data_IF_486390198393
#
_entry.id   IF_486390198393
#
_cell.length_a   1.000
_cell.length_b   1.000
_cell.length_c   1.000
_cell.angle_alpha   90.00
_cell.angle_beta   90.00
_cell.angle_gamma   90.00
#
_symmetry.space_group_name_H-M   'P 1'
#
loop_
_entity.id
_entity.type
_entity.pdbx_description
1 polymer ?
#
# COMPACT_ATOMS: atom_id res chain seq x y z
N UNK A 1 37.00 2.68 23.56
CA UNK A 1 37.69 4.15 23.98
C UNK A 1 36.82 4.57 22.58
N UNK A 2 36.31 4.18 22.06
CA UNK A 2 35.79 5.02 20.68
C UNK A 2 34.87 6.11 21.20
N UNK A 3 35.15 7.21 20.97
CA UNK A 3 35.31 8.45 21.83
C UNK A 3 33.45 8.99 22.19
N UNK A 4 33.13 9.07 23.95
CA UNK A 4 32.09 9.78 24.68
C UNK A 4 31.80 10.77 23.60
N UNK A 5 32.63 11.39 22.51
CA UNK A 5 32.86 12.76 22.24
C UNK A 5 31.63 12.22 20.78
N UNK A 6 31.63 11.24 20.02
CA UNK A 6 31.03 10.80 19.30
C UNK A 6 29.34 10.53 19.56
N UNK A 7 29.53 10.02 20.64
CA UNK A 7 28.24 9.74 20.98
C UNK A 7 27.14 11.32 21.03
N UNK A 8 27.83 12.01 22.17
CA UNK A 8 27.11 13.34 22.26
C UNK A 8 26.94 14.41 20.79
N UNK A 9 28.28 14.24 20.16
CA UNK A 9 27.93 14.91 18.90
C UNK A 9 26.94 14.19 18.07
N UNK A 10 26.21 12.94 18.06
CA UNK A 10 25.31 11.80 17.16
C UNK A 10 24.03 13.17 18.03
N UNK A 11 24.06 13.06 18.76
CA UNK A 11 22.79 13.21 19.60
C UNK A 11 22.19 14.68 19.55
N UNK A 12 23.79 15.63 19.70
CA UNK A 12 23.56 16.93 18.83
C UNK A 12 23.13 16.85 17.95
N UNK A 13 23.50 16.35 16.52
CA UNK A 13 23.37 16.82 15.33
C UNK A 13 21.46 15.83 15.25
N UNK A 14 21.08 14.61 15.65
CA UNK A 14 20.07 14.03 15.42
C UNK A 14 19.08 15.42 16.09
N UNK A 15 18.89 15.97 17.57
CA UNK A 15 18.15 16.74 17.84
C UNK A 15 18.24 18.35 16.89
N UNK A 16 19.36 18.53 16.47
CA UNK A 16 19.24 20.00 15.64
C UNK A 16 18.51 19.42 14.82
N UNK A 17 18.93 17.91 13.60
CA UNK A 17 18.18 18.23 12.54
C UNK A 17 16.02 18.04 12.54
N UNK A 18 16.35 17.15 14.22
CA UNK A 18 14.70 16.94 14.76
C UNK A 18 14.19 18.73 14.49
N UNK A 19 14.69 19.62 15.78
CA UNK A 19 14.77 21.05 15.42
C UNK A 19 14.41 21.76 14.07
N UNK A 20 15.12 21.28 12.98
CA UNK A 20 15.37 22.18 11.65
C UNK A 20 13.99 21.17 11.18
N UNK A 21 14.26 20.26 10.93
CA UNK A 21 12.07 19.16 10.09
C UNK A 21 11.16 20.01 10.89
N UNK A 22 11.12 19.93 12.10
CA UNK A 22 10.00 20.75 12.71
C UNK A 22 9.73 21.87 12.26
N UNK A 23 10.58 22.77 12.63
CA UNK A 23 10.77 23.87 12.00
C UNK A 23 10.33 24.70 10.93
N UNK A 24 10.70 23.38 9.56
CA UNK A 24 10.37 23.58 8.54
C UNK A 24 8.88 23.44 8.03
N UNK A 25 8.45 22.20 8.91
CA UNK A 25 6.93 21.47 8.91
C UNK A 25 6.13 22.81 9.55
N UNK A 26 6.65 23.48 11.01
CA UNK A 26 5.76 24.72 10.92
C UNK A 26 5.25 26.09 10.34
N UNK A 27 6.32 26.26 9.41
CA UNK A 27 6.78 27.21 8.82
C UNK A 27 5.81 26.85 7.76
N UNK A 28 5.53 25.73 6.93
CA UNK A 28 5.36 25.37 5.93
C UNK A 28 3.73 25.15 6.40
N UNK A 29 3.15 24.72 7.57
CA UNK A 29 1.75 24.50 8.07
C UNK A 29 1.22 25.76 7.82
N UNK A 30 1.90 26.71 8.68
CA UNK A 30 1.70 28.30 8.46
C UNK A 30 1.34 29.03 7.35
N UNK A 31 2.06 29.01 6.11
CA UNK A 31 2.13 29.56 4.87
C UNK A 31 0.97 28.82 4.50
N UNK A 32 0.56 27.50 4.25
CA UNK A 32 0.03 26.69 3.43
C UNK A 32 -1.57 26.98 4.16
N UNK A 33 -1.81 27.18 5.42
CA UNK A 33 -3.01 27.30 6.52
C UNK A 33 -3.93 26.43 5.61
N UNK A 34 -3.56 25.01 4.89
CA UNK A 34 -4.61 24.34 4.19
C UNK A 34 -3.64 23.05 4.33
N UNK A 35 -4.59 22.36 5.29
CA UNK A 35 -3.85 20.73 5.39
C UNK A 35 -3.47 20.00 4.47
N UNK A 36 -4.76 19.78 3.37
CA UNK A 36 -4.46 18.98 2.27
C UNK A 36 -2.91 19.32 1.82
N UNK A 37 -2.70 20.65 1.38
CA UNK A 37 -1.49 21.69 0.96
C UNK A 37 -0.23 20.95 1.91
N UNK A 38 -0.30 21.21 3.13
CA UNK A 38 0.80 20.70 4.12
C UNK A 38 0.79 19.17 3.60
N UNK A 39 0.13 18.16 3.93
CA UNK A 39 0.59 16.96 3.43
C UNK A 39 1.03 16.78 2.05
N UNK A 40 0.50 17.04 0.84
CA UNK A 40 1.12 17.22 0.07
C UNK A 40 2.61 17.32 -0.07
N UNK A 41 2.55 18.36 0.93
CA UNK A 41 4.47 18.79 1.16
C UNK A 41 5.03 18.05 2.07
N UNK A 42 4.36 16.94 2.83
CA UNK A 42 4.62 16.05 4.20
C UNK A 42 5.26 15.27 3.27
N UNK A 43 4.09 14.46 2.51
CA UNK A 43 4.50 13.44 1.73
C UNK A 43 5.82 13.89 0.62
N UNK A 44 5.70 14.58 0.05
CA UNK A 44 6.87 15.08 -1.04
C UNK A 44 7.78 15.25 -0.25
N UNK A 45 8.07 15.89 1.03
CA UNK A 45 9.48 16.23 1.77
C UNK A 45 9.70 15.06 2.42
N UNK A 46 8.69 14.07 2.98
CA UNK A 46 8.69 12.90 3.65
C UNK A 46 9.87 13.18 4.69
N UNK A 47 9.52 14.51 5.88
CA UNK A 47 10.37 14.75 6.61
C UNK A 47 10.59 13.19 7.60
N UNK A 48 10.11 13.07 8.06
CA UNK A 48 9.98 11.52 8.75
C UNK A 48 11.25 10.90 8.52
N UNK A 49 11.40 10.52 7.27
CA UNK A 49 12.23 9.72 6.25
C UNK A 49 13.55 10.28 6.77
N UNK A 50 13.44 11.86 6.78
CA UNK A 50 15.37 12.28 7.19
C UNK A 50 15.54 12.25 8.51
N UNK A 51 14.44 12.24 9.56
CA UNK A 51 14.89 12.03 10.82
C UNK A 51 15.05 10.10 11.13
N UNK A 52 14.34 9.08 10.04
CA UNK A 52 14.32 7.72 9.75
C UNK A 52 16.19 7.40 9.95
N UNK A 53 16.63 8.29 8.88
CA UNK A 53 17.98 8.68 8.17
C UNK A 53 19.36 8.91 9.38
N UNK A 54 18.79 9.76 10.09
CA UNK A 54 20.05 10.06 11.01
C UNK A 54 19.98 9.71 12.30
N UNK A 55 18.69 9.03 12.57
CA UNK A 55 17.76 8.12 14.22
C UNK A 55 18.79 7.23 13.41
N UNK A 56 19.40 6.46 12.32
CA UNK A 56 19.54 4.91 11.82
C UNK A 56 21.50 5.38 11.77
N UNK A 57 21.70 6.61 11.85
CA UNK A 57 23.13 6.83 12.14
C UNK A 57 23.35 6.71 13.23
N UNK A 58 22.85 7.36 14.04
CA UNK A 58 22.72 7.35 15.50
C UNK A 58 22.83 6.05 16.08
N UNK A 59 21.98 5.03 15.71
CA UNK A 59 22.16 3.67 16.00
C UNK A 59 23.05 3.02 15.63
N UNK A 60 23.71 3.08 14.41
CA UNK A 60 25.13 2.66 13.76
C UNK A 60 26.50 3.41 15.33
N UNK A 61 26.17 4.45 15.49
CA UNK A 61 27.26 4.66 16.66
C UNK A 61 26.87 3.97 18.51
N UNK A 62 25.87 3.69 18.34
CA UNK A 62 25.69 3.11 19.92
C UNK A 62 25.75 1.86 19.78
N UNK A 63 26.10 1.08 18.06
CA UNK A 63 26.23 -0.07 18.23
C UNK A 63 25.41 -1.08 18.27
N UNK A 64 23.74 -0.36 18.32
CA UNK A 64 22.74 -0.92 18.74
C UNK A 64 22.10 -2.14 17.89
N UNK A 65 22.51 -3.55 18.55
CA UNK A 65 21.73 -4.97 17.88
C UNK A 65 20.61 -5.26 18.12
N UNK A 66 19.81 -5.64 17.22
CA UNK A 66 18.58 -6.48 17.34
C UNK A 66 17.33 -6.19 18.01
N UNK A 67 16.24 -6.35 17.88
CA UNK A 67 14.61 -6.73 18.35
C UNK A 67 14.82 -5.65 19.73
N UNK A 68 15.74 -4.82 20.20
CA UNK A 68 15.61 -4.46 21.46
C UNK A 68 14.68 -2.93 21.76
N UNK A 69 14.43 -2.94 22.33
CA UNK A 69 12.90 -1.56 22.31
C UNK A 69 13.75 -0.91 22.54
N UNK A 70 13.18 0.54 21.83
CA UNK A 70 13.76 1.53 22.27
C UNK A 70 13.65 2.23 23.66
N UNK A 71 12.93 1.72 24.21
CA UNK A 71 13.09 1.98 26.28
C UNK A 71 14.52 1.51 26.56
N UNK A 72 14.25 0.34 26.15
CA UNK A 72 16.00 -0.55 26.68
C UNK A 72 17.14 0.57 26.63
N UNK A 73 17.10 0.95 25.18
CA UNK A 73 18.43 1.66 24.82
C UNK A 73 18.20 3.06 25.47
N UNK A 74 17.19 3.82 25.66
CA UNK A 74 17.49 4.97 26.28
C UNK A 74 17.71 4.84 28.01
N UNK A 75 16.99 3.86 28.55
CA UNK A 75 17.65 3.48 29.50
C UNK A 75 19.23 3.06 29.76
N UNK A 76 19.47 2.94 28.77
CA UNK A 76 21.38 2.32 28.95
C UNK A 76 21.59 3.13 28.80
N UNK A 77 21.17 4.46 27.53
CA UNK A 77 22.31 5.30 27.27
C UNK A 77 21.75 6.83 28.97
N UNK A 78 20.41 6.40 29.77
CA UNK A 78 20.74 7.01 31.02
C UNK A 78 21.76 6.63 31.69
N UNK A 79 22.01 5.40 32.19
CA UNK A 79 23.57 4.62 32.98
C UNK A 79 24.93 4.97 32.10
N UNK A 80 24.72 5.41 31.28
CA UNK A 80 26.06 5.64 30.37
C UNK A 80 26.59 6.96 30.84
N UNK A 81 28.37 7.04 30.99
CA UNK A 81 28.67 8.61 30.58
C UNK A 81 28.59 9.44 29.68
N UNK A 82 26.96 9.68 28.94
CA UNK A 82 26.43 10.24 27.95
C UNK A 82 26.54 11.57 28.80
N UNK A 83 26.59 12.72 28.11
CA UNK A 83 25.87 14.37 28.42
C UNK A 83 24.55 14.15 29.19
N UNK A 84 24.05 14.36 30.12
CA UNK A 84 22.31 14.64 30.07
C UNK A 84 22.04 15.70 29.49
N UNK A 85 22.74 16.82 29.55
CA UNK A 85 22.30 17.90 28.34
C UNK A 85 21.62 17.47 27.19
N UNK A 86 22.74 16.81 26.60
CA UNK A 86 22.40 16.30 25.16
C UNK A 86 21.30 15.39 24.83
N UNK A 87 21.33 14.11 25.92
CA UNK A 87 20.35 13.34 25.87
C UNK A 87 18.62 14.33 26.12
N UNK A 88 18.80 15.41 27.25
CA UNK A 88 17.68 15.96 27.25
C UNK A 88 17.36 16.60 26.65
N UNK A 89 17.86 17.54 25.71
CA UNK A 89 17.69 18.06 24.52
C UNK A 89 17.32 17.38 23.51
N UNK A 90 17.46 16.02 23.17
CA UNK A 90 17.20 15.22 22.37
C UNK A 90 15.50 14.42 22.49
N UNK A 91 15.56 14.02 23.46
CA UNK A 91 14.26 13.86 24.27
C UNK A 91 12.95 14.52 23.93
N UNK A 92 13.53 16.21 24.51
CA UNK A 92 12.73 17.48 24.01
C UNK A 92 12.69 17.95 22.61
N UNK A 93 13.41 17.71 21.44
CA UNK A 93 13.02 17.85 20.12
C UNK A 93 12.14 16.97 19.93
N UNK A 94 12.19 15.47 20.23
CA UNK A 94 11.16 14.34 19.93
C UNK A 94 9.67 14.77 20.72
N UNK A 95 10.05 15.29 21.79
CA UNK A 95 8.62 15.73 22.14
C UNK A 95 7.51 16.61 21.56
N UNK A 96 8.64 17.46 21.14
CA UNK A 96 7.61 18.64 20.68
C UNK A 96 7.23 17.97 18.71
N UNK A 97 8.32 17.71 18.64
CA UNK A 97 8.00 16.67 17.25
C UNK A 97 6.21 15.49 17.53
N UNK A 98 6.68 14.93 18.17
CA UNK A 98 5.30 14.08 18.82
C UNK A 98 4.14 15.31 18.77
N UNK A 99 4.62 16.37 19.48
CA UNK A 99 3.42 17.06 19.97
C UNK A 99 2.53 18.13 18.49
N UNK A 100 3.74 18.65 17.79
CA UNK A 100 3.31 18.98 16.27
C UNK A 100 2.36 17.88 15.69
N UNK A 101 3.08 16.20 15.61
CA UNK A 101 2.11 15.67 14.79
C UNK A 101 1.10 15.05 15.30
N UNK A 102 0.64 15.27 17.07
CA UNK A 102 -0.03 15.11 17.18
C UNK A 102 -1.68 16.09 17.11
N UNK A 103 -0.77 17.59 17.08
CA UNK A 103 -1.21 18.66 16.74
C UNK A 103 -2.37 18.65 15.40
N UNK A 104 -1.13 17.98 13.93
CA UNK A 104 -2.30 17.63 12.92
C UNK A 104 -2.89 16.55 12.44
N UNK A 105 -2.66 15.75 13.42
CA UNK A 105 -3.58 14.66 14.01
C UNK A 105 -5.14 15.11 14.42
N UNK A 106 -5.20 15.71 15.31
CA UNK A 106 -6.39 16.44 15.57
C UNK A 106 -7.02 17.51 14.73
N UNK A 107 -6.04 18.30 14.04
CA UNK A 107 -6.66 19.14 12.80
C UNK A 107 -7.40 18.49 11.91
N UNK A 108 -6.95 17.14 11.42
CA UNK A 108 -7.55 16.20 10.62
C UNK A 108 -8.78 15.45 11.18
N UNK A 109 -8.66 14.96 12.47
CA UNK A 109 -9.97 14.65 13.09
C UNK A 109 -10.91 15.40 12.75
N UNK A 110 -11.21 16.64 13.19
CA UNK A 110 -11.89 17.82 13.63
C UNK A 110 -12.30 18.28 11.96
N UNK A 111 -11.45 18.22 11.08
CA UNK A 111 -11.69 18.62 9.90
C UNK A 111 -12.71 16.94 9.38
N UNK A 112 -12.81 16.16 9.36
CA UNK A 112 -13.34 14.76 9.17
C UNK A 112 -14.44 15.12 10.36
N UNK A 113 -15.15 15.41 11.30
CA UNK A 113 -16.36 15.77 12.04
C UNK A 113 -17.17 16.69 11.02
N UNK A 114 -16.22 17.49 10.79
CA UNK A 114 -17.06 18.42 9.66
C UNK A 114 -17.21 18.01 8.80
N UNK A 115 -16.67 17.42 7.79
CA UNK A 115 -17.36 17.19 6.68
C UNK A 115 -18.39 15.69 6.57
N UNK A 116 -18.52 15.12 7.51
CA UNK A 116 -19.20 13.74 8.03
C UNK A 116 -20.70 14.34 8.82
N UNK A 117 -20.56 15.96 9.12
CA UNK A 117 -21.72 15.98 9.22
C UNK A 117 -22.70 17.25 8.42
N UNK A 118 -21.61 17.06 6.97
CA UNK A 118 -22.31 17.43 5.59
C UNK A 118 -23.02 16.35 4.85
N UNK A 119 -23.97 16.77 3.97
CA UNK A 119 -24.72 15.45 2.68
C UNK A 119 -24.25 14.18 2.57
N UNK A 120 -24.87 13.42 2.40
CA UNK A 120 -23.85 12.40 1.59
C UNK A 120 -22.76 12.31 0.54
N UNK A 121 -22.34 11.46 0.96
CA UNK A 121 -20.46 11.75 0.27
C UNK A 121 -21.17 11.14 -0.95
N UNK A 122 -21.01 12.24 -2.26
CA UNK A 122 -21.34 11.84 -3.68
C UNK A 122 -19.62 11.94 -4.01
N UNK A 123 -19.42 10.71 -4.38
CA UNK A 123 -18.16 10.26 -5.67
C UNK A 123 -18.35 10.73 -6.86
N UNK A 124 -17.02 11.76 -7.62
CA UNK A 124 -17.10 12.28 -9.07
C UNK A 124 -16.98 11.32 -9.93
N UNK A 125 -18.21 11.54 -10.83
CA UNK A 125 -17.79 10.93 -11.99
C UNK A 125 -16.12 10.52 -12.89
N UNK A 126 -15.60 11.65 -12.86
CA UNK A 126 -14.61 11.82 -13.64
C UNK A 126 -13.18 11.35 -12.62
N UNK A 127 -13.07 10.87 -11.59
CA UNK A 127 -12.17 10.22 -10.18
C UNK A 127 -11.46 8.69 -11.52
N UNK A 128 -10.17 8.99 -11.79
CA UNK A 128 -9.50 8.43 -13.27
C UNK A 128 -9.05 7.22 -12.03
N UNK A 129 -9.07 5.87 -12.47
CA UNK A 129 -8.20 4.87 -12.24
C UNK A 129 -7.44 4.22 -13.89
N UNK A 130 -6.31 3.03 -13.31
CA UNK A 130 -6.57 2.46 -14.05
C UNK A 130 -7.22 0.78 -13.99
N UNK A 131 -8.01 0.40 -15.25
CA UNK A 131 -8.66 -0.90 -15.15
C UNK A 131 -7.28 -2.04 -15.36
N UNK A 132 -6.90 -2.85 -14.52
CA UNK A 132 -5.73 -3.51 -14.51
C UNK A 132 -5.93 -5.25 -15.50
N UNK A 133 -5.26 -5.65 -16.63
CA UNK A 133 -6.15 -6.29 -17.16
C UNK A 133 -5.20 -6.44 -18.30
N UNK A 134 -5.47 -7.49 -19.11
CA UNK A 134 -4.81 -7.56 -20.63
C UNK A 134 -4.47 -6.47 -21.43
N UNK A 135 -5.86 -5.57 -21.72
CA UNK A 135 -5.92 -4.24 -22.19
C UNK A 135 -6.10 -3.17 -20.56
N UNK A 136 -4.71 -3.09 -20.16
CA UNK A 136 -4.76 -2.33 -19.51
C UNK A 136 -5.18 -0.86 -20.16
N UNK A 137 -6.24 0.35 -19.01
CA UNK A 137 -7.32 1.10 -19.91
C UNK A 137 -7.61 1.78 -18.78
N UNK A 138 -7.53 3.27 -19.42
CA UNK A 138 -8.07 4.71 -18.57
C UNK A 138 -9.44 4.03 -18.53
N UNK A 139 -9.96 4.24 -16.98
CA UNK A 139 -11.42 4.29 -17.20
C UNK A 139 -11.23 5.39 -15.82
N UNK A 140 -12.96 5.79 -15.66
CA UNK A 140 -13.52 6.66 -14.89
C UNK A 140 -14.38 5.87 -13.75
N UNK A 141 -14.77 6.25 -12.70
CA UNK A 141 -15.80 5.76 -11.40
C UNK A 141 -16.50 5.14 -12.15
N UNK A 142 -16.99 6.43 -12.88
CA UNK A 142 -18.89 6.07 -13.42
C UNK A 142 -18.71 4.93 -14.90
N UNK A 143 -17.32 4.41 -15.39
CA UNK A 143 -17.79 3.83 -16.29
C UNK A 143 -16.95 2.61 -15.84
N UNK A 144 -16.15 2.67 -14.34
CA UNK A 144 -16.03 1.39 -13.76
C UNK A 144 -17.67 0.33 -13.12
N UNK A 145 -18.33 1.59 -12.60
CA UNK A 145 -19.65 1.06 -11.83
C UNK A 145 -20.89 0.49 -12.91
N UNK A 146 -20.51 1.20 -14.28
CA UNK A 146 -21.36 1.40 -15.42
C UNK A 146 -20.60 0.05 -16.19
N UNK A 147 -19.84 -0.18 -16.48
CA UNK A 147 -19.03 -1.59 -17.44
C UNK A 147 -19.80 -2.72 -17.04
N UNK A 148 -21.05 -3.46 -17.90
CA UNK A 148 -21.06 -4.56 -17.54
C UNK A 148 -21.85 -5.28 -16.55
N UNK A 149 -22.43 -3.78 -15.92
CA UNK A 149 -22.99 -4.47 -14.28
C UNK A 149 -25.05 -3.88 -14.64
N UNK A 150 -25.91 -5.02 -14.68
CA UNK A 150 -27.37 -4.48 -14.31
C UNK A 150 -27.53 -4.33 -12.55
N UNK A 151 -26.21 -4.21 -11.96
CA UNK A 151 -26.24 -4.00 -10.19
C UNK A 151 -26.14 -2.97 -9.92
N UNK A 152 -26.84 -2.65 -9.13
CA UNK A 152 -27.25 -1.33 -8.38
C UNK A 152 -26.10 -0.93 -7.39
N UNK A 153 -25.65 -1.54 -7.05
CA UNK A 153 -24.34 -1.19 -5.74
C UNK A 153 -23.19 -1.66 -6.29
N UNK A 154 -22.42 -0.94 -5.57
CA UNK A 154 -20.86 -1.61 -6.04
C UNK A 154 -20.12 -1.50 -4.74
N UNK A 155 -19.89 -2.18 -4.53
CA UNK A 155 -18.65 -2.18 -3.33
C UNK A 155 -17.07 -1.80 -4.07
N UNK A 156 -16.74 -1.12 -2.90
CA UNK A 156 -14.96 -0.59 -3.32
C UNK A 156 -14.10 -1.37 -2.12
N UNK A 157 -13.75 -2.74 -2.47
CA UNK A 157 -12.59 -3.87 -1.79
C UNK A 157 -11.01 -2.38 -1.76
N UNK A 158 -10.95 -1.67 -0.70
CA UNK A 158 -9.63 -0.80 -0.40
C UNK A 158 -8.56 -1.63 -0.06
N UNK A 159 -7.40 -2.01 -0.62
CA UNK A 159 -6.40 -2.20 -0.24
C UNK A 159 -5.65 -1.17 0.19
N UNK A 160 -4.56 -2.02 1.36
CA UNK A 160 -3.96 -0.67 1.73
C UNK A 160 -2.52 -0.75 0.97
N UNK A 161 -1.83 -1.80 0.36
CA UNK A 161 -0.78 -2.46 -0.29
C UNK A 161 -0.75 -3.68 -0.59
N UNK A 162 -0.56 -4.11 -1.81
CA UNK A 162 0.01 -4.93 -2.83
C UNK A 162 0.22 -6.49 -1.98
N UNK A 163 1.19 -6.03 -0.82
CA UNK A 163 1.74 -6.94 0.01
C UNK A 163 0.83 -7.41 1.58
N UNK A 164 0.00 -7.07 1.40
CA UNK A 164 -0.50 -7.12 2.65
C UNK A 164 -2.22 -8.18 3.05
N UNK A 165 -1.27 -9.12 3.67
CA UNK A 165 -1.92 -10.60 3.84
C UNK A 165 -3.30 -10.46 4.52
N UNK A 166 -3.18 -9.58 5.32
CA UNK A 166 -4.96 -9.26 5.68
C UNK A 166 -5.41 -8.63 4.75
N UNK A 167 -5.25 -8.01 3.86
CA UNK A 167 -6.02 -7.10 2.73
C UNK A 167 -6.08 -8.28 1.88
N UNK A 168 -5.52 -9.49 1.36
CA UNK A 168 -5.29 -10.08 0.69
C UNK A 168 -6.53 -11.05 1.00
N UNK A 169 -6.28 -11.82 1.85
CA UNK A 169 -6.94 -12.65 3.06
C UNK A 169 -9.02 -12.20 2.75
N UNK A 170 -9.44 -10.65 2.71
CA UNK A 170 -10.60 -10.48 2.51
C UNK A 170 -10.64 -10.28 1.51
N UNK A 171 -9.95 -10.12 0.59
CA UNK A 171 -10.37 -10.15 -1.04
C UNK A 171 -10.76 -11.34 -1.62
N UNK A 172 -9.75 -12.27 -1.15
CA UNK A 172 -10.29 -14.01 -1.38
C UNK A 172 -11.42 -14.30 -0.81
N UNK A 173 -11.54 -13.75 0.39
CA UNK A 173 -12.96 -14.61 1.05
C UNK A 173 -14.24 -13.20 0.12
N UNK A 174 -13.76 -12.53 -0.41
CA UNK A 174 -15.01 -11.46 -1.09
C UNK A 174 -15.47 -12.23 -2.17
N UNK A 175 -13.99 -12.99 -2.49
CA UNK A 175 -13.70 -12.98 -4.15
C UNK A 175 -14.45 -14.91 -4.09
N UNK A 176 -14.45 -15.86 -3.22
CA UNK A 176 -15.38 -16.91 -3.22
C UNK A 176 -16.32 -16.91 -2.99
N UNK A 177 -17.64 -15.32 -2.51
CA UNK A 177 -18.49 -15.20 -2.49
C UNK A 177 -18.77 -14.15 -3.61
N UNK A 178 -18.59 -14.06 -4.32
CA UNK A 178 -19.14 -13.14 -5.59
C UNK A 178 -20.51 -13.07 -5.72
N UNK A 179 -20.83 -14.66 -6.09
CA UNK A 179 -22.27 -14.87 -6.44
C UNK A 179 -23.35 -14.36 -5.45
N UNK A 180 -23.01 -14.12 -3.86
CA UNK A 180 -24.03 -13.65 -3.26
C UNK A 180 -24.45 -12.02 -3.06
N UNK A 181 -22.59 -11.50 -3.52
CA UNK A 181 -22.92 -10.23 -4.15
C UNK A 181 -23.77 -9.76 -5.19
N UNK A 182 -23.47 -10.56 -6.30
CA UNK A 182 -24.26 -10.80 -7.39
C UNK A 182 -25.96 -10.51 -6.89
N UNK A 183 -26.34 -11.51 -6.40
CA UNK A 183 -27.65 -11.87 -6.08
C UNK A 183 -28.02 -10.97 -5.03
N UNK A 184 -27.25 -9.62 -4.52
CA UNK A 184 -28.00 -8.50 -4.43
C UNK A 184 -27.82 -7.68 -4.90
N UNK A 185 -27.50 -6.88 -6.36
CA UNK A 185 -27.65 -6.56 -7.22
C UNK A 185 -25.78 -5.53 -7.12
N UNK A 186 -24.92 -6.57 -6.20
CA UNK A 186 -23.73 -5.60 -5.93
C UNK A 186 -22.77 -6.49 -6.65
N UNK A 187 -22.21 -5.46 -7.24
CA UNK A 187 -20.73 -5.97 -7.81
C UNK A 187 -19.26 -5.60 -7.04
N UNK A 188 -18.63 -6.20 -6.80
CA UNK A 188 -16.81 -6.14 -6.62
C UNK A 188 -16.18 -5.20 -7.31
N UNK A 189 -15.13 -4.15 -6.69
CA UNK A 189 -14.34 -4.08 -7.24
C UNK A 189 -13.46 -3.45 -6.13
N UNK A 190 -11.63 -4.28 -6.80
CA UNK A 190 -10.88 -4.37 -5.54
C UNK A 190 -9.95 -2.66 -6.28
N UNK A 191 -9.59 -1.95 -5.56
CA UNK A 191 -9.26 -0.58 -5.60
C UNK A 191 -7.45 -0.62 -4.51
N UNK A 192 -6.39 -0.34 -5.19
CA UNK A 192 -5.40 -0.30 -4.32
C UNK A 192 -4.27 1.31 -4.99
N UNK A 193 -3.49 1.56 -4.42
CA UNK A 193 -2.64 2.57 -4.47
C UNK A 193 -1.76 2.14 -5.04
N UNK A 194 -1.69 2.11 -6.33
CA UNK A 194 -0.04 1.51 -7.23
C UNK A 194 0.01 2.06 -8.38
N UNK A 195 1.21 1.89 -9.43
CA UNK A 195 1.29 1.82 -10.30
C UNK A 195 0.51 0.94 -11.09
N UNK A 196 0.17 1.39 -12.44
CA UNK A 196 -0.06 0.73 -13.52
C UNK A 196 0.58 -1.06 -13.53
N UNK A 197 1.57 -0.87 -13.40
CA UNK A 197 2.40 -1.78 -13.87
C UNK A 197 2.62 -3.27 -12.42
N UNK A 198 2.30 -2.55 -11.19
CA UNK A 198 2.62 -3.02 -10.07
C UNK A 198 1.46 -3.86 -9.96
N UNK A 199 -0.35 -2.98 -9.87
CA UNK A 199 -1.42 -3.39 -9.78
C UNK A 199 -1.60 -4.60 -10.56
N UNK A 200 -1.15 -4.62 -11.83
CA UNK A 200 -1.29 -5.68 -13.06
C UNK A 200 -0.46 -6.69 -12.66
N UNK A 201 0.42 -6.78 -12.16
CA UNK A 201 1.18 -8.08 -12.04
C UNK A 201 0.77 -8.08 -10.76
N UNK A 202 0.32 -7.60 -9.80
CA UNK A 202 0.04 -8.17 -8.88
C UNK A 202 -1.49 -9.27 -8.62
N UNK A 203 -2.24 -8.50 -9.51
CA UNK A 203 -3.64 -9.22 -10.11
C UNK A 203 -3.50 -10.83 -10.72
N UNK A 204 -1.90 -10.72 -11.49
CA UNK A 204 -1.87 -11.25 -12.55
C UNK A 204 -1.41 -12.56 -11.60
N UNK A 205 -0.59 -12.35 -10.43
CA UNK A 205 0.25 -12.98 -9.80
C UNK A 205 -0.51 -13.96 -8.30
N UNK A 206 -1.45 -13.46 -7.96
CA UNK A 206 -3.24 -14.43 -7.12
C UNK A 206 -3.95 -14.68 -8.12
N UNK A 207 -3.71 -14.60 -9.34
CA UNK A 207 -5.17 -15.28 -10.20
C UNK A 207 -6.63 -14.76 -9.75
N UNK A 208 -6.52 -12.92 -9.49
CA UNK A 208 -7.90 -12.88 -9.02
C UNK A 208 -8.73 -12.46 -10.11
N UNK A 209 -9.69 -12.58 -10.60
CA UNK A 209 -11.00 -12.41 -12.35
C UNK A 209 -11.15 -11.14 -11.75
N UNK A 210 -12.17 -10.73 -10.34
CA UNK A 210 -12.92 -9.74 -10.10
C UNK A 210 -11.63 -8.52 -10.58
N UNK A 211 -12.02 -7.00 -11.46
CA UNK A 211 -11.88 -6.06 -11.40
C UNK A 211 -10.44 -5.35 -10.84
N UNK A 212 -9.25 -5.02 -11.00
CA UNK A 212 -8.39 -4.40 -9.95
C UNK A 212 -8.61 -2.70 -10.53
N UNK A 213 -8.70 -2.00 -9.93
CA UNK A 213 -8.16 -0.44 -10.30
C UNK A 213 -7.18 0.07 -9.01
N UNK A 214 -5.99 0.52 -10.00
CA UNK A 214 -4.69 1.23 -9.81
C UNK A 214 -5.62 2.80 -9.53
N UNK A 215 -5.35 3.05 -8.73
CA UNK A 215 -5.71 4.83 -7.82
C UNK A 215 -4.41 5.70 -7.91
N UNK A 216 -3.57 5.72 -8.84
CA UNK A 216 -2.25 5.87 -8.91
C UNK A 216 -2.17 7.26 -8.36
N UNK A 217 -3.68 8.34 -8.29
CA UNK A 217 -3.01 9.87 -7.60
C UNK A 217 -4.25 9.67 -6.49
N UNK A 218 -4.68 8.78 -5.75
CA UNK A 218 -5.49 8.92 -4.77
C UNK A 218 -6.49 9.55 -4.78
N UNK A 219 -7.28 9.51 -5.54
CA UNK A 219 -8.51 11.09 -5.51
C UNK A 219 -9.53 10.01 -4.69
N UNK A 220 -9.93 8.90 -4.63
CA UNK A 220 -11.01 8.14 -3.71
C UNK A 220 -10.59 8.00 -2.34
N UNK A 221 -9.10 7.67 -2.25
CA UNK A 221 -8.77 7.72 -1.11
C UNK A 221 -8.58 9.33 -0.62
N UNK A 222 -8.86 10.25 -1.12
CA UNK A 222 -8.87 11.48 -0.60
C UNK A 222 -10.21 11.49 -0.70
N UNK A 223 -11.09 11.43 -1.34
CA UNK A 223 -12.64 11.55 -1.15
C UNK A 223 -13.19 11.22 0.41
N UNK A 224 -13.40 9.72 0.30
CA UNK A 224 -13.48 9.04 1.10
C UNK A 224 -12.49 9.19 2.50
N UNK A 225 -11.15 9.77 2.68
CA UNK A 225 -10.66 10.07 3.63
C UNK A 225 -9.86 8.74 4.26
N UNK A 226 -9.42 7.45 3.54
CA UNK A 226 -8.83 6.95 4.00
C UNK A 226 -7.47 7.17 4.47
N UNK A 227 -7.11 8.04 5.20
CA UNK A 227 -5.90 8.69 5.33
C UNK A 227 -5.67 7.68 6.53
N UNK A 228 -4.47 7.40 7.14
CA UNK A 228 -3.83 7.28 8.18
C UNK A 228 -3.53 8.23 9.22
N UNK A 229 -3.51 7.97 10.53
CA UNK A 229 -3.06 8.82 11.43
C UNK A 229 -1.76 9.25 11.64
N UNK A 230 -1.49 10.47 11.25
CA UNK A 230 -0.15 11.18 11.44
C UNK A 230 0.56 10.78 12.50
N UNK A 231 0.53 10.78 13.39
CA UNK A 231 0.92 10.03 14.76
C UNK A 231 1.27 8.44 14.87
N UNK A 232 0.59 7.91 14.22
CA UNK A 232 0.73 6.39 13.31
C UNK A 232 2.37 5.84 12.89
N UNK A 233 2.22 7.09 11.59
CA UNK A 233 3.84 6.90 10.87
C UNK A 233 5.13 7.82 11.32
N UNK A 234 4.66 8.69 11.84
CA UNK A 234 5.48 9.79 11.95
C UNK A 234 5.68 10.52 13.48
N UNK A 235 5.55 9.32 14.50
CA UNK A 235 5.68 10.01 15.87
C UNK A 235 7.33 9.64 16.07
N UNK A 236 7.64 9.35 17.08
CA UNK A 236 9.07 9.44 17.47
C UNK A 236 9.42 7.64 17.52
N UNK A 237 8.56 7.31 17.87
CA UNK A 237 8.72 5.72 18.87
C UNK A 237 8.70 5.26 17.21
N UNK A 238 7.81 5.52 15.72
CA UNK A 238 7.66 5.13 14.85
C UNK A 238 9.00 5.36 14.27
N UNK A 239 9.33 6.54 14.27
CA UNK A 239 10.80 6.98 13.39
C UNK A 239 11.89 6.03 13.71
N UNK A 240 12.15 5.84 15.44
CA UNK A 240 13.30 5.01 16.23
C UNK A 240 12.92 3.19 15.83
N UNK A 241 11.99 2.74 15.25
CA UNK A 241 11.56 1.44 14.81
C UNK A 241 12.17 1.31 13.66
N UNK A 242 12.00 2.26 12.97
CA UNK A 242 12.20 2.60 11.40
C UNK A 242 13.66 2.70 11.03
N UNK A 243 14.81 3.82 11.74
CA UNK A 243 16.29 3.68 12.05
C UNK A 243 16.69 2.45 12.43
N UNK A 244 16.16 2.06 13.37
CA UNK A 244 16.68 0.58 14.36
C UNK A 244 17.03 -0.18 13.03
N UNK A 245 15.55 -0.58 12.18
CA UNK A 245 15.91 -1.46 11.17
C UNK A 245 16.71 -1.15 9.90
N UNK A 246 17.04 0.37 9.81
CA UNK A 246 17.84 0.71 8.70
C UNK A 246 19.21 0.55 9.03
N UNK A 247 19.37 0.82 10.65
CA UNK A 247 20.96 0.47 10.99
C UNK A 247 21.62 -0.76 11.04
N UNK A 248 20.34 -1.62 11.22
CA UNK A 248 20.60 -2.80 10.82
C UNK A 248 21.21 -3.09 9.16
N UNK A 249 22.33 -3.20 9.13
CA UNK A 249 22.78 -3.19 7.57
C UNK A 249 22.51 -5.35 7.35
N UNK A 250 21.30 -5.12 6.89
CA UNK A 250 20.36 -6.36 6.31
C UNK A 250 21.61 -6.66 5.00
N UNK A 251 22.44 -7.32 4.80
CA UNK A 251 23.14 -7.79 3.45
C UNK A 251 22.00 -8.09 2.80
N UNK A 252 22.69 -7.98 1.22
CA UNK A 252 22.43 -7.77 0.48
C UNK A 252 20.41 -8.31 -0.26
N UNK A 253 20.05 -7.33 -1.22
CA UNK A 253 18.91 -7.50 -2.25
C UNK A 253 17.66 -7.71 -1.52
N UNK A 254 16.90 -7.73 -0.29
CA UNK A 254 16.11 -7.92 0.01
C UNK A 254 15.52 -6.47 0.67
N UNK A 255 16.35 -5.31 0.97
CA UNK A 255 15.90 -3.93 0.98
C UNK A 255 15.57 -3.15 -0.25
N UNK A 256 15.45 -3.70 -1.71
CA UNK A 256 15.13 -3.11 -2.58
C UNK A 256 14.01 -3.17 -2.96
N UNK A 257 13.08 -3.63 -2.18
CA UNK A 257 11.36 -2.64 -1.95
C UNK A 257 11.59 -1.77 -1.05
N UNK A 258 12.54 -1.08 -1.22
CA UNK A 258 12.64 0.26 -0.60
C UNK A 258 11.55 1.36 -0.50
N UNK A 259 11.67 1.43 0.50
CA UNK A 259 10.81 2.42 0.75
C UNK A 259 10.51 3.67 -0.14
N UNK A 260 11.00 4.21 -0.91
CA UNK A 260 10.73 4.57 -2.12
C UNK A 260 8.90 4.79 -2.88
N UNK A 261 8.59 3.37 -2.96
CA UNK A 261 7.66 2.59 -3.72
C UNK A 261 6.68 2.29 -2.49
N UNK A 262 7.05 2.28 -1.18
CA UNK A 262 6.06 1.98 0.08
C UNK A 262 5.65 3.55 0.75
N UNK A 263 6.28 4.52 0.08
CA UNK A 263 6.02 5.51 0.85
C UNK A 263 4.72 5.94 0.21
N UNK A 264 4.02 5.57 -1.22
CA UNK A 264 2.58 6.31 -1.32
C UNK A 264 1.74 5.18 -0.83
N UNK A 265 1.86 4.05 -0.17
CA UNK A 265 1.22 3.24 0.66
C UNK A 265 0.83 3.46 2.21
N UNK A 266 2.37 3.84 3.06
CA UNK A 266 1.86 3.87 3.97
C UNK A 266 0.82 4.70 5.00
N UNK A 267 0.64 6.08 4.11
CA UNK A 267 -0.29 6.57 4.92
C UNK A 267 -2.19 6.31 4.77
N UNK A 268 -1.94 5.44 3.98
CA UNK A 268 -3.51 4.83 3.57
C UNK A 268 -4.19 2.66 4.80
N UNK A 269 -4.80 3.09 5.13
CA UNK A 269 -5.41 1.56 5.57
C UNK A 269 -6.26 0.72 4.62
N UNK A 270 -6.88 -0.20 4.74
CA UNK A 270 -7.75 -0.63 3.88
C UNK A 270 -8.99 -0.56 4.33
N UNK A 271 -10.32 -1.03 3.29
CA UNK A 271 -11.67 -0.83 4.13
C UNK A 271 -12.20 -1.38 3.05
N UNK A 272 -13.90 -0.77 3.16
CA UNK A 272 -14.74 -0.90 2.20
C UNK A 272 -16.14 -0.20 2.00
N UNK A 273 -16.34 0.46 0.83
CA UNK A 273 -16.95 1.23 0.34
C UNK A 273 -18.07 0.92 -0.56
N UNK A 274 -19.61 1.11 0.28
CA UNK A 274 -20.66 0.24 -0.57
C UNK A 274 -20.85 1.96 -1.38
N UNK A 275 -21.11 1.86 -2.77
CA UNK A 275 -21.82 3.12 -3.18
C UNK A 275 -23.08 2.29 -4.20
N UNK A 276 -23.96 3.34 -4.77
CA UNK A 276 -25.09 3.10 -5.56
C UNK A 276 -24.93 3.76 -6.77
N UNK A 277 -25.64 3.50 -7.75
CA UNK A 277 -25.61 3.74 -9.31
C UNK A 277 -25.27 5.25 -9.75
N UNK A 278 -25.77 6.00 -8.58
CA UNK A 278 -25.37 7.74 -8.53
C UNK A 278 -23.93 7.93 -7.98
N UNK A 279 -23.20 7.17 -7.32
CA UNK A 279 -21.98 7.17 -6.96
C UNK A 279 -22.21 7.79 -5.35
N UNK A 280 -23.22 7.67 -4.60
CA UNK A 280 -23.75 8.05 -3.32
C UNK A 280 -22.78 6.92 -2.65
N UNK A 281 -22.30 7.48 -1.33
CA UNK A 281 -21.86 6.75 -0.61
C UNK A 281 -22.81 6.29 0.34
N UNK A 282 -23.04 4.98 0.53
CA UNK A 282 -24.11 4.45 1.48
C UNK A 282 -23.98 3.86 2.57
N UNK A 283 -22.10 2.73 2.65
CA UNK A 283 -21.55 2.26 3.85
C UNK A 283 -19.82 2.95 3.84
N UNK A 284 -19.44 3.12 4.71
CA UNK A 284 -18.02 3.12 4.64
C UNK A 284 -17.27 2.45 5.99
N UNK A 285 -16.61 1.23 5.75
CA UNK A 285 -15.78 1.29 6.79
C UNK A 285 -14.25 1.28 6.60
N UNK A 286 -13.41 2.05 7.62
CA UNK A 286 -12.52 2.36 7.85
C UNK A 286 -11.96 1.45 8.47
N UNK A 287 -10.79 0.95 8.04
CA UNK A 287 -9.83 -0.09 8.51
C UNK A 287 -9.13 1.06 9.70
N UNK A 288 -8.53 -0.01 11.04
CA UNK A 288 -7.52 0.99 12.17
C UNK A 288 -6.26 0.51 12.17
N UNK A 289 -6.85 -0.99 11.75
CA UNK A 289 -5.54 -1.63 11.44
C UNK A 289 -6.00 -2.94 10.53
N UNK A 290 -4.33 -3.51 9.58
CA UNK A 290 -4.84 -4.54 8.74
C UNK A 290 -5.35 -5.54 8.96
N UNK A 291 -5.67 -6.00 10.26
CA UNK A 291 -6.67 -7.42 10.85
C UNK A 291 -8.52 -6.61 11.01
N UNK A 292 -8.46 -5.44 11.07
CA UNK A 292 -9.93 -4.46 11.09
C UNK A 292 -10.02 -4.51 9.70
N UNK A 293 -10.73 -5.62 9.56
CA UNK A 293 -11.68 -5.77 7.99
C UNK A 293 -13.07 -6.70 8.52
N UNK A 294 -13.95 -5.94 8.17
CA UNK A 294 -15.60 -6.48 8.31
C UNK A 294 -15.71 -7.70 7.65
N UNK A 295 -16.29 -8.61 8.68
CA UNK A 295 -16.45 -10.47 7.60
C UNK A 295 -17.25 -10.01 6.45
N UNK A 296 -17.20 -10.33 5.84
CA UNK A 296 -17.69 -11.22 4.17
C UNK A 296 -19.67 -10.88 4.49
N UNK A 297 -19.75 -11.67 5.94
CA UNK A 297 -21.74 -11.81 5.88
C UNK A 297 -22.17 -10.32 6.65
N UNK A 298 -21.20 -9.66 7.31
CA UNK A 298 -21.52 -8.13 7.60
C UNK A 298 -21.54 -7.15 6.24
N UNK A 299 -20.64 -7.31 5.55
CA UNK A 299 -20.47 -6.56 4.16
C UNK A 299 -22.06 -6.83 3.62
N UNK A 300 -22.00 -8.09 3.62
CA UNK A 300 -23.78 -8.35 2.46
C UNK A 300 -24.57 -7.90 3.70
N UNK A 301 -24.79 -7.91 4.41
CA UNK A 301 -26.11 -7.42 5.13
C UNK A 301 -26.13 -5.54 5.42
N UNK A 302 -25.05 -5.11 4.73
CA UNK A 302 -24.86 -3.32 4.54
C UNK A 302 -25.41 -3.41 3.16
N UNK A 303 -25.76 -3.88 2.35
CA UNK A 303 -26.32 -4.11 1.11
C UNK A 303 -28.10 -4.03 0.91
N UNK A 304 -28.38 -2.95 0.30
CA UNK A 304 -30.15 -3.21 0.47
C UNK A 304 -30.19 -4.31 0.00
N UNK A 305 -31.42 -4.97 0.83
CA UNK A 305 -32.00 -6.00 0.11
C UNK A 305 -33.23 -5.47 -0.99
N UNK A 306 -32.96 -5.55 -2.34
CA UNK A 306 -34.22 -5.27 -2.96
C UNK A 306 -34.73 -6.59 -3.48
N UNK A 307 -36.43 -6.79 -3.97
CA UNK A 307 -36.77 -7.61 -4.26
C UNK A 307 -37.10 -8.66 -5.41
N UNK A 308 -35.81 -7.67 -6.17
CA UNK A 308 -35.60 -7.69 -7.16
C UNK A 308 -34.22 -8.70 -8.00
N UNK A 309 -34.01 -9.95 -7.66
CA UNK A 309 -33.08 -10.26 -8.23
C UNK A 309 -32.70 -10.22 -9.35
N UNK A 310 -31.19 -9.89 -9.48
CA UNK A 310 -30.44 -10.01 -11.05
C UNK A 310 -30.48 -11.14 -10.96
N UNK A 311 -30.58 -11.57 -12.40
CA UNK A 311 -29.68 -12.81 -13.21
C UNK A 311 -28.65 -12.81 -13.29
N UNK A 312 -27.94 -13.86 -11.70
CA UNK A 312 -26.94 -14.01 -11.26
C UNK A 312 -25.90 -14.27 -12.55
N UNK A 313 -26.09 -14.77 -13.44
CA UNK A 313 -25.84 -15.29 -14.88
C UNK A 313 -25.24 -13.83 -15.14
N UNK A 314 -25.22 -12.65 -15.83
CA UNK A 314 -24.75 -11.74 -16.57
C UNK A 314 -23.50 -11.39 -15.36
N UNK A 315 -23.62 -11.16 -14.43
CA UNK A 315 -21.97 -10.78 -13.61
C UNK A 315 -20.95 -12.41 -13.49
N UNK A 316 -21.54 -13.07 -12.77
CA UNK A 316 -20.71 -14.33 -12.88
C UNK A 316 -19.94 -14.31 -14.90
N UNK A 317 -20.87 -14.29 -15.62
CA UNK A 317 -20.15 -14.04 -17.16
C UNK A 317 -19.44 -12.97 -17.11
N UNK A 318 -19.63 -11.78 -16.68
CA UNK A 318 -18.14 -10.71 -16.43
C UNK A 318 -17.23 -11.17 -15.91
N UNK A 319 -17.23 -12.11 -14.86
CA UNK A 319 -15.89 -12.47 -14.68
C UNK A 319 -15.64 -14.01 -15.35
N UNK A 320 -16.23 -14.99 -15.82
CA UNK A 320 -15.82 -15.81 -16.27
C UNK A 320 -15.02 -15.82 -17.88
N UNK A 321 -15.40 -14.44 -18.69
CA UNK A 321 -14.95 -14.29 -19.85
C UNK A 321 -13.15 -14.25 -20.13
N UNK A 322 -12.48 -14.83 -18.72
CA UNK A 322 -11.15 -14.54 -18.08
C UNK A 322 -10.51 -15.35 -18.35
N UNK A 323 -10.88 -16.92 -18.07
CA UNK A 323 -10.47 -17.83 -17.75
C UNK A 323 -9.35 -18.23 -18.71
N UNK A 324 -7.87 -18.34 -18.58
CA UNK A 324 -7.08 -19.10 -18.60
C UNK A 324 -6.04 -19.69 -17.23
N UNK A 325 -6.20 -20.54 -17.01
CA UNK A 325 -5.71 -21.11 -16.04
C UNK A 325 -5.05 -20.69 -15.23
N UNK A 326 -5.59 -20.61 -13.75
CA UNK A 326 -5.44 -20.13 -13.01
C UNK A 326 -3.86 -20.98 -11.95
N UNK A 327 -2.73 -20.62 -11.87
CA UNK A 327 -1.81 -21.76 -11.04
C UNK A 327 -1.80 -21.39 -9.79
N UNK A 328 -2.35 -22.67 -9.01
CA UNK A 328 -2.31 -22.87 -7.55
C UNK A 328 -1.43 -22.24 -7.08
N UNK A 329 -1.52 -20.96 -5.89
CA UNK A 329 -0.83 -20.64 -5.01
C UNK A 329 -0.66 -21.41 -3.93
N UNK A 330 -0.09 -22.07 -3.61
CA UNK A 330 0.07 -22.96 -2.08
C UNK A 330 1.15 -22.15 -1.40
N UNK A 331 0.24 -20.90 -0.28
CA UNK A 331 1.26 -20.25 1.05
C UNK A 331 1.53 -21.66 1.99
N UNK A 332 3.02 -21.87 1.82
CA UNK A 332 3.15 -22.95 3.07
C UNK A 332 3.27 -21.60 3.96
N UNK A 333 2.69 -22.26 5.16
CA UNK A 333 2.60 -21.72 6.30
C UNK A 333 4.10 -22.38 7.22
N UNK A 334 5.37 -21.79 7.21
CA UNK A 334 6.42 -21.81 7.59
C UNK A 334 6.70 -21.69 8.98
N UNK A 335 7.12 -22.32 9.59
CA UNK A 335 6.89 -21.74 11.49
C UNK A 335 8.30 -21.00 11.56
N UNK A 336 8.42 -19.68 11.82
CA UNK A 336 9.60 -18.81 12.59
C UNK A 336 9.74 -17.95 12.06
N UNK A 337 10.28 -18.01 10.16
CA UNK A 337 10.59 -17.32 9.17
C UNK A 337 9.83 -16.95 8.15
N UNK A 338 9.59 -15.72 7.18
CA UNK A 338 9.13 -14.94 6.77
C UNK A 338 8.36 -15.89 5.34
N UNK A 339 7.63 -15.90 4.97
CA UNK A 339 6.97 -17.18 3.89
C UNK A 339 8.29 -16.38 2.48
N UNK A 340 8.38 -17.56 2.00
CA UNK A 340 9.03 -17.66 0.40
C UNK A 340 8.46 -17.95 -0.44
N UNK A 341 7.87 -16.88 -1.35
CA UNK A 341 7.20 -17.17 -2.57
C UNK A 341 8.07 -18.15 -3.63
N UNK A 342 7.36 -19.24 -3.45
CA UNK A 342 8.23 -20.42 -4.67
C UNK A 342 6.77 -20.37 -5.54
N UNK A 343 7.21 -20.15 -7.21
CA UNK A 343 6.28 -19.65 -7.91
C UNK A 343 6.64 -21.23 -8.64
N UNK A 344 6.18 -22.35 -8.61
CA UNK A 344 6.00 -23.40 -9.39
C UNK A 344 5.34 -23.33 -10.85
N UNK A 345 6.41 -22.69 -11.44
CA UNK A 345 5.61 -22.43 -13.32
C UNK A 345 5.46 -23.84 -13.82
N UNK A 346 4.34 -24.64 -13.87
CA UNK A 346 4.18 -25.84 -14.28
C UNK A 346 4.28 -25.34 -16.12
N UNK A 347 5.15 -27.01 -16.83
CA UNK A 347 5.17 -26.56 -18.16
C UNK A 347 3.59 -25.86 -19.42
N UNK A 348 3.27 -25.84 -20.18
CA UNK A 348 2.43 -25.66 -20.31
C UNK A 348 1.81 -26.95 -21.15
N UNK A 349 0.66 -27.52 -20.91
CA UNK A 349 -0.13 -28.58 -21.06
C UNK A 349 -0.64 -28.05 -22.70
N UNK A 350 0.52 -28.16 -24.06
CA UNK A 350 0.06 -28.11 -25.29
C UNK A 350 -1.10 -29.14 -25.49
N UNK A 351 -2.49 -29.09 -26.05
CA UNK A 351 -3.00 -29.86 -26.63
C UNK A 351 -2.39 -30.53 -27.89
N UNK A 352 -2.52 -31.88 -27.75
CA UNK A 352 -2.05 -32.83 -28.47
C UNK A 352 -3.29 -32.99 -29.56
N UNK A 353 -3.19 -32.20 -30.82
CA UNK A 353 -4.03 -32.73 -32.33
C UNK A 353 -3.20 -33.65 -32.76
N UNK A 354 -3.59 -34.60 -33.04
CA UNK A 354 -2.99 -35.73 -34.09
C UNK A 354 -2.97 -34.81 -35.35
N UNK A 355 -2.05 -34.80 -35.86
CA UNK A 355 -1.48 -34.57 -37.20
C UNK A 355 -0.80 -35.29 -38.05
N UNK A 356 -1.05 -35.85 -38.84
CA UNK A 356 -0.91 -36.37 -39.88
C UNK A 356 0.49 -36.27 -40.23
N UNK A 357 1.56 -37.44 -40.78
CA UNK A 357 2.71 -37.37 -40.82
C UNK A 357 2.30 -36.74 -42.69
N UNK A 358 3.41 -35.66 -42.85
CA UNK A 358 3.79 -34.99 -43.73
C UNK A 358 5.16 -35.15 -43.99
N UNK A 359 5.76 -35.08 -45.19
CA UNK A 359 7.12 -35.73 -45.74
C UNK A 359 8.39 -35.07 -45.39
N UNK A 360 9.45 -35.96 -45.49
CA UNK A 360 10.61 -34.85 -45.10
C UNK A 360 11.36 -34.06 -46.57
N UNK A 361 11.27 -32.74 -46.04
CA UNK A 361 12.61 -32.38 -47.41
C UNK A 361 14.43 -32.85 -47.47
N UNK A 362 14.45 -32.35 -48.32
CA UNK A 362 16.23 -33.14 -48.39
C UNK A 362 17.23 -31.46 -48.08
N UNK A 363 18.92 -32.48 -48.10
CA UNK A 363 19.76 -31.70 -47.12
C UNK A 363 20.00 -30.04 -47.43
N UNK A 364 19.86 -29.48 -46.41
CA UNK A 364 21.16 -28.05 -46.69
C UNK A 364 22.25 -28.24 -47.32
N UNK A 365 22.69 -27.21 -47.77
CA UNK A 365 23.78 -26.92 -48.39
C UNK A 365 24.75 -25.76 -47.51
N UNK A 366 25.84 -26.05 -46.65
CA UNK A 366 26.29 -25.05 -46.12
C UNK A 366 26.78 -23.88 -46.87
N UNK A 367 26.69 -22.95 -46.59
CA UNK A 367 27.85 -21.82 -46.95
C UNK A 367 27.80 -20.61 -45.95
N UNK A 368 29.28 -20.30 -45.50
CA UNK A 368 29.56 -19.32 -44.29
C UNK A 368 29.30 -18.04 -45.03
N UNK A 369 29.34 -17.28 -43.74
CA UNK A 369 30.26 -16.00 -44.17
C UNK A 369 30.06 -15.37 -42.87
N UNK A 370 31.42 -14.64 -42.60
CA UNK A 370 32.03 -14.04 -41.82
C UNK A 370 31.99 -12.33 -41.33
N UNK A 371 32.12 -12.10 -40.04
CA UNK A 371 32.55 -10.21 -40.39
C UNK A 371 30.96 -9.72 -39.54
N UNK A 372 31.54 -8.83 -38.61
CA UNK A 372 32.27 -8.71 -37.93
C UNK A 372 32.41 -7.25 -36.86
N UNK A 373 33.23 -7.07 -35.89
CA UNK A 373 32.79 -6.29 -34.81
C UNK A 373 32.34 -4.95 -35.32
N UNK A 374 31.57 -3.98 -34.86
CA UNK A 374 32.25 -2.50 -34.23
C UNK A 374 31.79 -2.13 -33.43
N UNK A 375 32.36 -0.93 -32.52
CA UNK A 375 32.39 -0.29 -31.75
C UNK A 375 31.99 1.07 -31.77
N UNK A 376 31.45 1.97 -31.16
CA UNK A 376 31.44 3.33 -30.88
C UNK A 376 30.01 4.03 -31.36
N UNK A 377 29.18 4.95 -30.69
CA UNK A 377 29.93 5.98 -29.72
C UNK A 377 28.44 5.55 -28.44
#
# INVERSE_FOLDING_TARGET
MESKGGIDAALTAAAQHCESILQSCQMKFSETNDLNKFFEYFNKASPHSSLISHYAGLYSILDIEGDQSYFYHMIQMEGNDIDQTMLTRFKNAEKKWDMFVNTIDSLLADERKRRASKSPITLKEDMRFIECGEKMSNITLQNAISANSACKYTLLIMVRYMGCEDCLEHVMAAHERVADFASRNCRLLVVCRATREGATLWRKMIGLQMPVLADEFGDLIQAIDFRLSVAMFANSAYVHKCAQRSSQRVSSRESAYRLDDAHNCIYQLGGDVLIDDKRHVLFVHKSRTPKDRLSIDDLLQKIPIEHKAATVDEELSSYSLRSDAVPAVKFQQTNGDRPIVDIEVGPPTVPITKVKPLRSPPPQTNSNQTGGCCIMM
#
